data_IF_688408657456
#
_entry.id   IF_688408657456
#
_cell.length_a   1.000
_cell.length_b   1.000
_cell.length_c   1.000
_cell.angle_alpha   90.00
_cell.angle_beta   90.00
_cell.angle_gamma   90.00
#
_symmetry.space_group_name_H-M   'P 1'
#
loop_
_entity.id
_entity.type
_entity.pdbx_description
1 polymer ?
#
# COMPACT_ATOMS: atom_id res chain seq x y z
N UNK A 1 -6.48 4.98 4.64
CA UNK A 1 -5.67 5.81 5.25
C UNK A 1 -4.74 6.67 4.20
N UNK A 2 -4.09 7.33 4.17
CA UNK A 2 -3.34 8.52 3.15
C UNK A 2 -2.75 9.72 4.42
N UNK A 3 -1.59 10.36 3.46
CA UNK A 3 -1.45 11.58 4.24
C UNK A 3 -2.31 12.35 3.70
N UNK A 4 -2.23 13.50 4.12
CA UNK A 4 -3.37 14.84 3.83
C UNK A 4 -3.29 15.11 2.26
N UNK A 5 -1.88 15.16 1.98
CA UNK A 5 -1.28 16.01 0.64
C UNK A 5 -2.26 14.70 -0.50
N UNK A 6 -2.21 13.45 -0.64
CA UNK A 6 -2.91 12.47 -1.20
C UNK A 6 -4.09 12.10 -0.81
N UNK A 7 -5.10 12.81 -0.25
CA UNK A 7 -6.35 12.96 -0.06
C UNK A 7 -7.35 12.97 -0.95
N UNK A 8 -6.61 14.28 -1.73
CA UNK A 8 -7.59 14.66 -3.33
C UNK A 8 -7.21 13.58 -4.03
N UNK A 9 -6.15 12.98 -4.59
CA UNK A 9 -5.63 12.46 -5.13
C UNK A 9 -6.86 10.63 -4.68
N UNK A 10 -6.57 10.10 -3.61
CA UNK A 10 -7.17 8.89 -3.29
C UNK A 10 -8.31 9.08 -3.61
N UNK A 11 -9.34 10.26 -3.24
CA UNK A 11 -10.38 10.66 -3.60
C UNK A 11 -11.38 10.11 -4.89
N UNK A 12 -10.44 10.85 -5.59
CA UNK A 12 -10.51 10.62 -7.48
C UNK A 12 -10.17 9.50 -7.89
N UNK A 13 -9.51 9.10 -7.21
CA UNK A 13 -9.63 6.82 -7.15
C UNK A 13 -11.16 6.38 -7.76
N UNK A 14 -11.98 6.86 -6.75
CA UNK A 14 -13.04 6.70 -7.19
C UNK A 14 -13.68 4.88 -6.25
N UNK A 15 -12.21 4.56 -5.51
CA UNK A 15 -12.16 3.23 -5.33
C UNK A 15 -12.74 2.83 -3.51
N UNK A 16 -12.81 3.99 -2.93
CA UNK A 16 -12.73 3.71 -1.67
C UNK A 16 -14.16 4.64 -1.32
N UNK A 17 -14.71 3.89 -0.21
CA UNK A 17 -16.10 4.44 0.66
C UNK A 17 -15.53 5.59 1.50
N UNK A 18 -14.50 5.41 1.72
CA UNK A 18 -13.98 6.62 2.82
C UNK A 18 -12.44 6.87 2.93
N UNK A 19 -11.99 7.90 3.16
CA UNK A 19 -10.24 8.57 2.77
C UNK A 19 -10.30 9.35 4.29
N UNK A 20 -9.40 8.54 5.01
CA UNK A 20 -9.14 8.82 6.07
C UNK A 20 -7.33 9.49 6.17
N UNK A 21 -7.34 10.45 6.77
CA UNK A 21 -5.92 11.22 6.63
C UNK A 21 -5.15 10.78 8.18
N UNK A 22 -4.06 10.36 8.18
CA UNK A 22 -3.14 10.26 9.61
C UNK A 22 -4.00 10.99 10.66
N UNK A 23 -3.85 10.59 11.62
CA UNK A 23 -3.96 11.55 12.52
C UNK A 23 -5.37 11.52 13.14
N UNK A 24 -6.18 11.34 12.13
CA UNK A 24 -8.08 10.97 11.88
C UNK A 24 -8.62 10.26 12.10
N UNK A 25 -7.92 9.06 12.88
CA UNK A 25 -8.46 7.51 12.66
C UNK A 25 -9.28 7.30 13.50
N UNK A 26 -9.74 8.54 14.50
CA UNK A 26 -11.08 8.63 15.27
C UNK A 26 -12.62 8.59 14.30
N UNK A 27 -12.22 8.41 12.92
CA UNK A 27 -13.24 9.24 11.91
C UNK A 27 -14.01 7.24 12.00
N UNK A 28 -12.71 6.70 12.14
CA UNK A 28 -13.31 5.00 11.15
C UNK A 28 -13.83 4.43 12.41
N UNK A 29 -15.57 3.67 11.78
CA UNK A 29 -16.27 3.49 12.60
C UNK A 29 -15.82 1.81 13.27
N UNK A 30 -15.65 2.10 14.50
CA UNK A 30 -14.98 1.02 15.12
C UNK A 30 -15.91 0.08 15.53
N UNK A 31 -17.44 -0.23 15.47
CA UNK A 31 -18.36 -1.29 15.37
C UNK A 31 -18.24 -2.41 13.86
N UNK A 32 -17.78 -1.56 13.41
CA UNK A 32 -17.28 -2.90 12.25
C UNK A 32 -16.00 -3.87 12.42
N UNK A 33 -16.61 -4.92 12.26
CA UNK A 33 -15.60 -6.23 11.87
C UNK A 33 -14.50 -5.84 10.38
N UNK A 34 -13.41 -5.28 11.27
CA UNK A 34 -12.75 -4.88 9.75
C UNK A 34 -11.40 -5.32 9.38
N UNK A 35 -10.77 -5.84 8.70
CA UNK A 35 -9.79 -6.22 8.37
C UNK A 35 -8.51 -5.17 7.56
N UNK A 36 -7.31 -5.40 8.27
CA UNK A 36 -6.32 -4.06 8.28
C UNK A 36 -4.79 -4.86 7.61
N UNK A 37 -4.79 -4.32 6.10
CA UNK A 37 -4.17 -4.48 5.19
C UNK A 37 -2.86 -3.10 5.42
N UNK A 38 -1.84 -3.35 6.06
CA UNK A 38 -0.70 -2.43 6.45
C UNK A 38 0.47 -2.97 5.12
N UNK A 39 0.24 -1.10 4.33
CA UNK A 39 1.32 -0.99 3.15
C UNK A 39 2.51 -0.26 4.01
N UNK A 40 2.46 0.46 4.83
CA UNK A 40 3.20 1.34 5.66
C UNK A 40 4.52 0.69 6.58
N UNK A 41 4.03 -0.48 7.18
CA UNK A 41 4.99 -0.58 8.26
C UNK A 41 4.70 0.22 9.49
N UNK A 42 4.10 1.11 9.74
CA UNK A 42 4.40 2.19 10.63
C UNK A 42 3.23 1.70 11.84
N UNK A 43 4.36 1.28 12.93
CA UNK A 43 3.78 0.47 14.25
C UNK A 43 3.06 1.14 14.90
N UNK A 44 2.79 2.76 15.26
CA UNK A 44 2.22 4.07 15.71
C UNK A 44 0.96 3.52 15.18
N UNK A 45 0.94 3.72 13.74
CA UNK A 45 -0.69 3.23 13.13
C UNK A 45 -1.08 2.42 13.72
N UNK A 46 -0.42 1.09 13.18
CA UNK A 46 -0.83 -0.41 13.86
C UNK A 46 -1.64 -0.42 15.19
N UNK A 47 -0.54 0.48 16.34
CA UNK A 47 -0.97 -0.34 17.33
C UNK A 47 -2.36 1.09 17.49
N UNK A 48 -3.03 2.26 17.10
CA UNK A 48 -4.12 2.73 17.44
C UNK A 48 -5.24 2.34 16.62
N UNK A 49 -5.10 1.61 15.76
CA UNK A 49 -6.07 0.85 14.86
C UNK A 49 -6.66 -0.21 15.35
N UNK A 50 -5.94 -0.91 16.26
CA UNK A 50 -5.77 -2.03 17.18
C UNK A 50 -6.62 -1.68 18.48
N UNK A 51 -5.95 -0.74 19.34
CA UNK A 51 -6.25 -0.49 20.33
C UNK A 51 -7.75 0.07 20.16
N UNK A 52 -8.33 0.86 18.68
CA UNK A 52 -9.28 1.16 18.65
C UNK A 52 -10.42 0.04 18.63
N UNK A 53 -10.08 -0.41 17.29
CA UNK A 53 -11.05 -1.57 16.61
C UNK A 53 -11.31 -2.65 18.14
N UNK A 54 -10.12 -3.17 18.63
CA UNK A 54 -10.15 -4.12 19.40
C UNK A 54 -10.76 -5.66 18.54
N UNK A 55 -11.61 -6.28 19.28
CA UNK A 55 -12.10 -7.03 19.30
C UNK A 55 -12.28 -7.77 17.57
N UNK A 56 -12.64 -6.17 16.88
CA UNK A 56 -13.55 -6.18 15.65
C UNK A 56 -12.34 -5.96 14.61
N UNK A 57 -11.24 -5.99 14.91
CA UNK A 57 -9.95 -5.86 14.14
C UNK A 57 -9.48 -7.65 13.81
N UNK A 58 -10.81 -8.11 12.86
CA UNK A 58 -10.52 -9.47 12.66
C UNK A 58 -9.39 -9.96 11.96
N UNK A 59 -8.52 -9.38 10.80
CA UNK A 59 -7.83 -9.63 10.27
C UNK A 59 -6.61 -8.21 10.38
N UNK A 60 -5.18 -8.91 10.22
CA UNK A 60 -4.13 -7.97 10.54
C UNK A 60 -3.07 -8.24 9.70
N UNK A 61 -2.73 -8.13 8.46
CA UNK A 61 -1.65 -8.38 7.60
C UNK A 61 -1.36 -7.43 7.22
N UNK A 62 0.38 -7.65 7.35
CA UNK A 62 1.82 -6.58 7.30
C UNK A 62 2.21 -6.92 5.99
N UNK A 63 2.09 -6.18 4.81
CA UNK A 63 2.54 -6.53 3.51
C UNK A 63 3.60 -5.69 2.94
N UNK A 64 4.19 -4.28 3.45
CA UNK A 64 5.03 -3.51 3.31
C UNK A 64 5.76 -2.07 4.31
N UNK A 65 6.44 -1.94 4.50
CA UNK A 65 7.33 -0.94 5.22
C UNK A 65 7.92 0.23 4.34
N UNK A 66 6.87 1.12 3.85
CA UNK A 66 7.41 2.11 3.06
C UNK A 66 7.66 3.28 4.30
N UNK A 67 7.46 2.83 5.25
CA UNK A 67 7.46 3.72 6.98
C UNK A 67 8.52 3.18 7.24
N UNK A 68 9.63 2.57 6.82
CA UNK A 68 10.58 1.91 8.01
C UNK A 68 11.68 2.14 9.15
N UNK A 69 11.54 3.60 8.93
CA UNK A 69 12.00 4.00 9.88
C UNK A 69 10.78 4.37 11.54
N UNK A 70 9.36 3.89 10.86
CA UNK A 70 8.36 3.97 12.40
C UNK A 70 8.22 2.70 12.27
N UNK A 71 9.31 1.75 11.94
CA UNK A 71 9.32 0.00 12.34
C UNK A 71 9.79 -0.09 13.50
N UNK A 72 9.71 -1.32 14.36
CA UNK A 72 9.93 -1.71 15.63
C UNK A 72 9.04 -3.20 16.33
N UNK A 73 8.99 -3.36 17.34
CA UNK A 73 8.73 -4.39 17.98
C UNK A 73 7.11 -4.08 18.37
N UNK A 74 6.45 -4.90 17.85
CA UNK A 74 4.46 -4.85 18.16
C UNK A 74 4.75 -5.80 19.84
N UNK A 75 3.90 -5.24 20.32
CA UNK A 75 3.46 -5.41 21.59
C UNK A 75 2.59 -6.34 21.38
N UNK A 76 2.24 -7.02 22.23
CA UNK A 76 0.31 -7.87 22.12
C UNK A 76 -0.89 -6.76 22.12
N UNK A 77 -1.12 -6.93 20.77
CA UNK A 77 -2.17 -5.75 20.57
C UNK A 77 -3.42 -6.67 20.42
N UNK A 78 -4.67 -5.75 20.70
CA UNK A 78 -6.27 -6.33 20.75
C UNK A 78 -6.63 -6.70 18.87
N UNK A 79 -7.42 -7.67 19.57
CA UNK A 79 -8.08 -8.28 18.44
C UNK A 79 -6.95 -9.22 17.22
N UNK A 80 -7.08 -9.11 15.97
CA UNK A 80 -6.31 -10.33 15.39
C UNK A 80 -5.02 -9.96 15.50
N UNK A 81 -3.73 -11.32 15.69
CA UNK A 81 -2.60 -10.94 15.51
C UNK A 81 -1.85 -10.42 14.12
N UNK A 82 -1.66 -9.25 13.95
CA UNK A 82 -0.51 -8.86 13.01
C UNK A 82 0.62 -10.29 12.67
N UNK A 83 -0.19 -10.59 11.17
CA UNK A 83 0.59 -11.86 10.28
C UNK A 83 1.75 -11.37 9.07
N UNK A 84 2.85 -11.43 9.07
CA UNK A 84 3.59 -11.43 7.92
C UNK A 84 2.89 -11.81 6.83
N UNK A 85 2.27 -11.01 5.66
CA UNK A 85 1.82 -11.53 4.20
C UNK A 85 3.29 -11.98 3.13
N UNK A 86 3.18 -13.39 2.93
CA UNK A 86 4.81 -13.77 2.27
C UNK A 86 4.31 -14.19 1.28
N UNK A 87 4.06 -13.60 -0.32
CA UNK A 87 3.47 -13.30 -1.23
C UNK A 87 3.97 -14.64 -2.15
N UNK A 88 5.02 -15.13 -2.21
CA UNK A 88 5.79 -16.37 -2.35
C UNK A 88 5.01 -17.57 -2.14
N UNK A 89 4.97 -17.35 -0.72
CA UNK A 89 3.75 -18.40 -0.17
C UNK A 89 2.50 -18.87 -0.48
N UNK A 90 1.95 -17.66 -0.48
CA UNK A 90 0.73 -17.19 -0.89
C UNK A 90 0.37 -17.54 -2.33
N UNK A 91 1.27 -17.11 -3.56
CA UNK A 91 1.21 -17.81 -4.62
C UNK A 91 1.54 -19.44 -4.90
N UNK A 92 2.44 -20.04 -3.95
CA UNK A 92 2.79 -21.60 -4.45
C UNK A 92 1.16 -22.19 -3.79
N UNK A 93 0.51 -21.97 -2.72
CA UNK A 93 -0.62 -22.61 -1.95
C UNK A 93 -1.93 -22.30 -3.01
N UNK A 94 -1.72 -20.92 -3.37
CA UNK A 94 -3.28 -20.85 -4.60
C UNK A 94 -2.82 -21.49 -5.58
N UNK A 95 -1.87 -21.86 -6.40
CA UNK A 95 -1.48 -22.37 -7.08
C UNK A 95 -1.30 -24.32 -7.51
N UNK A 96 -1.78 -24.70 -6.03
CA UNK A 96 -2.08 -25.83 -5.72
C UNK A 96 -3.73 -25.56 -5.95
N UNK A 97 -4.34 -24.79 -5.29
CA UNK A 97 -5.90 -24.60 -5.55
C UNK A 97 -6.30 -24.69 -6.76
N UNK A 98 -5.69 -23.81 -7.43
CA UNK A 98 -6.01 -23.16 -8.90
C UNK A 98 -5.07 -23.58 -10.45
N UNK A 99 -4.48 -24.28 -9.96
CA UNK A 99 -3.86 -24.94 -11.02
C UNK A 99 -1.90 -24.18 -10.97
N UNK A 100 -0.97 -24.68 -11.78
CA UNK A 100 0.15 -24.27 -11.80
C UNK A 100 0.15 -22.63 -12.68
N UNK A 101 0.83 -21.80 -12.03
CA UNK A 101 0.55 -20.59 -12.92
C UNK A 101 -0.89 -19.73 -12.67
N UNK A 102 -1.80 -20.12 -12.23
CA UNK A 102 -3.04 -19.71 -12.22
C UNK A 102 -2.66 -18.14 -10.97
N UNK A 103 -2.48 -18.05 -10.61
CA UNK A 103 -2.35 -16.80 -9.15
C UNK A 103 -1.46 -15.63 -10.71
N UNK A 104 -0.13 -16.35 -11.10
CA UNK A 104 0.66 -15.21 -11.73
C UNK A 104 -0.84 -14.77 -13.26
N UNK A 105 -1.02 -15.99 -14.07
CA UNK A 105 -2.36 -14.75 -14.90
C UNK A 105 -3.30 -14.35 -14.33
N UNK A 106 -4.24 -14.74 -13.39
CA UNK A 106 -5.23 -13.59 -12.51
C UNK A 106 -4.61 -12.48 -12.25
N UNK A 107 -3.23 -12.29 -11.29
CA UNK A 107 -2.50 -11.19 -11.23
C UNK A 107 -2.11 -9.94 -12.05
N UNK A 108 -1.84 -11.17 -13.39
CA UNK A 108 -1.47 -10.14 -14.43
C UNK A 108 -2.99 -9.81 -15.09
N UNK A 109 -4.08 -10.44 -15.57
CA UNK A 109 -5.23 -9.78 -15.93
C UNK A 109 -5.69 -8.58 -14.82
N UNK A 110 -5.82 -9.10 -13.74
CA UNK A 110 -6.19 -7.60 -12.71
C UNK A 110 -5.09 -6.15 -12.74
N UNK A 111 -3.61 -6.43 -13.15
CA UNK A 111 -3.13 -5.68 -13.13
C UNK A 111 -3.18 -4.67 -14.28
N UNK A 112 -3.83 -5.38 -15.21
CA UNK A 112 -3.97 -4.70 -16.49
C UNK A 112 -5.34 -4.21 -16.65
N UNK A 113 -6.50 -4.26 -15.96
CA UNK A 113 -7.70 -3.63 -15.66
C UNK A 113 -7.50 -2.33 -14.81
N UNK A 114 -6.82 -2.91 -13.98
CA UNK A 114 -6.08 -2.23 -12.69
C UNK A 114 -5.41 -0.57 -13.62
N UNK A 115 -4.61 -0.73 -14.30
CA UNK A 115 -3.49 -0.02 -15.44
C UNK A 115 -4.81 0.88 -16.28
N UNK A 116 -5.25 0.45 -17.06
CA UNK A 116 -6.53 1.02 -17.76
C UNK A 116 -7.08 1.98 -17.29
N UNK A 117 -8.19 1.54 -15.48
CA UNK A 117 -8.69 2.41 -15.17
C UNK A 117 -7.72 3.59 -14.24
N UNK A 118 -6.66 3.69 -14.27
CA UNK A 118 -5.57 4.58 -13.56
C UNK A 118 -5.12 5.34 -14.64
N UNK A 119 -5.36 4.98 -16.28
CA UNK A 119 -4.39 5.97 -17.23
C UNK A 119 -5.01 7.35 -17.25
N UNK A 120 -6.00 7.89 -16.67
CA UNK A 120 -5.69 9.43 -16.78
C UNK A 120 -5.39 9.60 -15.28
N UNK A 121 -5.45 9.16 -14.45
CA UNK A 121 -4.74 9.96 -12.88
C UNK A 121 -3.83 9.81 -12.97
N UNK A 122 -2.62 8.60 -13.53
CA UNK A 122 -1.34 8.50 -13.25
C UNK A 122 -0.53 9.84 -14.51
N UNK A 123 0.22 10.00 -14.49
CA UNK A 123 0.96 10.86 -15.54
C UNK A 123 2.74 9.68 -15.54
N UNK A 124 2.69 9.11 -16.83
CA UNK A 124 3.78 8.47 -16.70
C UNK A 124 4.97 9.58 -17.38
N UNK A 125 5.91 9.47 -16.55
CA UNK A 125 7.37 10.11 -16.51
C UNK A 125 7.99 9.50 -16.79
N UNK A 126 8.88 9.67 -17.99
CA UNK A 126 10.64 8.57 -18.03
C UNK A 126 11.78 9.47 -17.54
N UNK A 127 12.69 8.45 -16.92
CA UNK A 127 13.49 9.57 -16.11
C UNK A 127 14.66 8.68 -16.52
N UNK A 128 15.63 9.11 -17.69
CA UNK A 128 16.94 8.63 -18.29
C UNK A 128 17.84 8.72 -18.01
N UNK A 129 18.77 8.46 -17.92
CA UNK A 129 20.12 7.59 -17.50
C UNK A 129 20.85 8.14 -15.56
N UNK A 130 21.41 8.40 -15.14
CA UNK A 130 22.05 8.21 -13.47
C UNK A 130 21.65 9.75 -13.20
N UNK A 131 22.15 10.60 -13.96
CA UNK A 131 22.18 11.89 -13.38
C UNK A 131 19.98 12.55 -13.12
N UNK A 132 19.79 11.83 -14.01
CA UNK A 132 18.21 12.20 -13.44
C UNK A 132 17.71 11.23 -12.66
N UNK A 133 17.85 9.92 -12.80
CA UNK A 133 17.68 8.85 -11.36
C UNK A 133 17.78 9.98 -10.33
N UNK A 134 19.00 10.33 -9.93
CA UNK A 134 19.76 10.91 -8.93
C UNK A 134 19.04 11.71 -8.49
N UNK A 135 18.22 12.54 -9.10
CA UNK A 135 17.49 14.13 -8.95
C UNK A 135 15.94 13.75 -8.42
N UNK A 136 15.74 12.30 -9.00
CA UNK A 136 14.34 12.03 -8.34
C UNK A 136 14.30 11.23 -7.39
N UNK A 137 15.51 10.12 -7.36
CA UNK A 137 16.01 9.48 -5.74
C UNK A 137 15.63 10.58 -4.99
N UNK A 138 16.30 11.63 -4.54
CA UNK A 138 16.53 12.91 -3.91
C UNK A 138 14.88 13.05 -3.96
N UNK A 139 14.34 13.49 -4.74
CA UNK A 139 12.61 14.00 -4.51
C UNK A 139 12.01 12.75 -3.69
N UNK A 140 12.14 11.36 -4.06
CA UNK A 140 11.39 10.31 -3.10
C UNK A 140 11.98 10.63 -1.70
N UNK A 141 12.83 10.47 -1.65
CA UNK A 141 13.27 10.46 -0.14
C UNK A 141 13.03 11.70 0.35
N UNK A 142 12.86 13.25 0.47
CA UNK A 142 12.26 14.07 0.41
C UNK A 142 10.83 14.03 0.85
N UNK A 143 10.21 13.00 0.27
CA UNK A 143 8.53 12.93 0.17
C UNK A 143 8.23 13.58 -0.73
N UNK A 144 8.87 14.34 -2.06
CA UNK A 144 8.33 15.34 -2.59
C UNK A 144 7.62 15.03 -4.22
N UNK A 145 7.43 13.51 -4.08
CA UNK A 145 7.15 13.07 -5.67
C UNK A 145 5.39 13.32 -5.62
N UNK A 146 4.65 13.64 -6.31
CA UNK A 146 3.34 13.52 -6.27
C UNK A 146 2.53 11.92 -6.30
N UNK A 147 1.67 11.88 -5.71
CA UNK A 147 0.93 10.26 -5.96
C UNK A 147 0.46 9.89 -7.28
N UNK A 148 0.48 11.29 -8.13
CA UNK A 148 -0.25 11.16 -9.52
C UNK A 148 1.18 10.61 -10.46
N UNK A 149 2.24 11.23 -10.28
CA UNK A 149 3.50 10.60 -11.05
C UNK A 149 4.31 9.31 -10.75
N UNK A 150 3.93 8.29 -11.79
CA UNK A 150 4.08 7.27 -12.42
C UNK A 150 5.70 6.95 -12.76
N UNK A 151 6.71 6.98 -12.05
CA UNK A 151 7.98 7.21 -12.90
C UNK A 151 8.43 5.73 -13.13
N UNK A 152 9.12 5.99 -14.75
CA UNK A 152 9.34 4.86 -15.37
C UNK A 152 10.83 5.35 -15.48
N UNK A 153 11.96 4.46 -15.16
CA UNK A 153 13.14 4.70 -15.44
C UNK A 153 14.05 3.72 -16.05
N UNK A 154 14.75 4.35 -17.00
CA UNK A 154 15.98 3.24 -18.14
C UNK A 154 17.31 4.21 -17.43
N UNK A 155 18.00 3.25 -17.57
CA UNK A 155 19.67 3.61 -17.14
C UNK A 155 20.20 3.35 -18.68
N UNK A 156 19.42 3.22 -19.54
CA UNK A 156 20.48 3.11 -21.32
C UNK A 156 20.31 4.41 -21.52
N UNK A 157 21.33 4.77 -22.25
CA UNK A 157 21.68 6.14 -22.75
C UNK A 157 21.19 6.07 -24.11
N UNK A 158 20.27 6.68 -24.47
CA UNK A 158 19.76 6.65 -25.79
C UNK A 158 20.58 6.74 -26.82
#
# INVERSE_FOLDING_TARGET
ITSAGNRNFVNNLGCCDQVVIYGEEDQIDRSLASAYIDMSGNIGLTTTLHNGLGDNMVESAMVGASHWEAGGKIDRLPGARPTFFFAPGHIAKRDVEWGAGATMLKGMQHSLKVAAELKDLINIEWVNGAQQLQTIWGELLDNNVAASRGLMVSLLDD
#
